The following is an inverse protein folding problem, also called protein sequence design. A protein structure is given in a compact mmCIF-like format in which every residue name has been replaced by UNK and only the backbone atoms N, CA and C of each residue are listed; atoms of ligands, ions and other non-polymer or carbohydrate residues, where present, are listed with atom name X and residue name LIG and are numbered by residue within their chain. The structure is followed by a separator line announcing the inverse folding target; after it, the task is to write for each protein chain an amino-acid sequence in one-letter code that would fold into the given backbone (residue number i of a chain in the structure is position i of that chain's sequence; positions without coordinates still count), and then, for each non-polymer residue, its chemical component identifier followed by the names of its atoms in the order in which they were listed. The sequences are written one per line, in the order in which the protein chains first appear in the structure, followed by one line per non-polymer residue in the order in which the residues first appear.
data_IF_490301070739
#
_entry.id   IF_490301070739
#
_cell.length_a   1.000
_cell.length_b   1.000
_cell.length_c   1.000
_cell.angle_alpha   90.00
_cell.angle_beta   90.00
_cell.angle_gamma   90.00
#
_symmetry.space_group_name_H-M   'P 1'
#
loop_
_entity.id
_entity.type
_entity.pdbx_description
1 polymer ?
#
# COMPACT_ATOMS: atom_id res chain seq x y z
N UNK A 1 12.75 -96.62 17.49
CA UNK A 1 12.43 -96.23 16.40
C UNK A 1 12.36 -95.09 16.47
N UNK A 2 13.61 -93.86 16.20
CA UNK A 2 13.66 -92.48 16.99
C UNK A 2 13.09 -91.42 15.73
N UNK A 3 12.16 -91.05 15.61
CA UNK A 3 12.48 -89.75 14.65
C UNK A 3 12.88 -88.41 15.20
N UNK A 4 13.63 -88.29 14.37
CA UNK A 4 14.79 -86.72 14.60
C UNK A 4 13.59 -85.50 13.95
N UNK A 5 12.52 -84.58 14.50
CA UNK A 5 12.60 -83.24 14.31
C UNK A 5 13.62 -82.48 13.67
N UNK A 6 14.22 -82.05 12.62
CA UNK A 6 15.05 -81.06 12.42
C UNK A 6 13.95 -80.06 11.93
N UNK A 7 14.03 -78.96 13.50
CA UNK A 7 13.57 -77.51 13.34
C UNK A 7 14.69 -76.57 12.59
N UNK A 8 13.97 -76.08 10.93
CA UNK A 8 14.29 -75.19 10.51
C UNK A 8 14.30 -73.78 10.75
N UNK A 9 15.30 -73.40 11.83
CA UNK A 9 15.03 -71.54 12.40
C UNK A 9 14.89 -71.06 10.55
N UNK A 10 14.03 -70.44 10.38
CA UNK A 10 13.92 -69.54 9.30
C UNK A 10 14.29 -68.10 10.04
N UNK A 11 15.48 -67.35 9.84
CA UNK A 11 15.92 -66.59 10.54
C UNK A 11 15.48 -65.65 9.46
N UNK A 12 14.41 -64.67 9.82
CA UNK A 12 13.92 -63.67 8.73
C UNK A 12 14.98 -62.90 9.19
N UNK A 13 16.19 -62.10 8.63
CA UNK A 13 16.89 -60.97 8.63
C UNK A 13 15.43 -60.07 8.26
N UNK A 14 15.40 -59.24 9.34
CA UNK A 14 14.93 -57.96 9.74
C UNK A 14 16.12 -56.75 8.40
N UNK A 15 15.55 -56.77 7.27
CA UNK A 15 16.07 -56.05 6.39
C UNK A 15 15.97 -54.64 6.98
N UNK A 16 16.77 -54.17 7.81
CA UNK A 16 16.64 -52.62 8.42
C UNK A 16 16.35 -52.08 6.86
N UNK A 17 15.01 -51.33 6.80
CA UNK A 17 14.91 -50.49 5.86
C UNK A 17 16.02 -49.46 5.59
N UNK A 18 16.56 -49.49 4.64
CA UNK A 18 17.43 -48.35 4.48
C UNK A 18 17.29 -47.25 4.89
N UNK A 19 17.56 -46.25 5.50
CA UNK A 19 17.11 -44.76 5.73
C UNK A 19 16.77 -43.97 4.33
N UNK A 20 16.28 -43.59 4.10
CA UNK A 20 15.66 -42.93 2.45
C UNK A 20 16.15 -41.67 2.91
N UNK A 21 17.58 -41.58 2.45
CA UNK A 21 18.53 -40.29 2.55
C UNK A 21 17.88 -39.43 1.40
N UNK A 22 17.39 -39.77 0.58
CA UNK A 22 16.70 -38.85 -0.97
C UNK A 22 16.77 -37.22 -0.27
N UNK A 23 15.84 -36.84 1.05
CA UNK A 23 15.89 -35.49 1.42
C UNK A 23 17.30 -34.93 1.00
N UNK A 24 18.42 -35.61 1.24
CA UNK A 24 19.86 -34.75 1.09
C UNK A 24 20.11 -34.38 0.07
N UNK A 25 19.68 -34.74 -1.28
CA UNK A 25 19.75 -34.35 -2.61
C UNK A 25 19.14 -32.85 -2.78
N UNK A 26 18.18 -32.68 -2.34
CA UNK A 26 17.48 -31.18 -2.65
C UNK A 26 18.60 -30.19 -2.62
N UNK A 27 18.00 -29.12 -3.46
CA UNK A 27 19.14 -28.43 -3.65
C UNK A 27 19.05 -27.06 -2.56
N UNK A 28 20.28 -26.74 -2.38
CA UNK A 28 19.74 -26.20 -1.05
C UNK A 28 19.92 -24.59 -1.10
N UNK A 29 20.55 -23.93 -2.88
CA UNK A 29 20.39 -22.84 -2.54
C UNK A 29 19.34 -22.20 -3.29
N UNK A 30 19.10 -20.60 -3.45
CA UNK A 30 17.96 -19.83 -3.56
C UNK A 30 17.70 -20.42 -5.33
N UNK A 31 16.45 -20.74 -5.41
CA UNK A 31 15.76 -20.66 -6.36
C UNK A 31 14.90 -19.22 -7.30
N UNK A 32 15.27 -18.48 -8.16
CA UNK A 32 14.09 -17.98 -8.00
C UNK A 32 13.49 -18.16 -9.47
N UNK A 33 12.14 -16.89 -9.50
CA UNK A 33 10.84 -17.01 -10.25
C UNK A 33 11.97 -16.79 -11.78
N UNK A 34 12.96 -15.72 -11.79
CA UNK A 34 13.13 -15.58 -13.21
C UNK A 34 14.34 -16.31 -13.71
N UNK A 35 14.40 -17.24 -12.81
CA UNK A 35 15.03 -18.85 -13.71
C UNK A 35 14.33 -19.85 -14.47
N UNK A 36 12.76 -19.34 -14.23
CA UNK A 36 12.25 -20.24 -14.72
C UNK A 36 11.83 -21.78 -13.84
N UNK A 37 12.65 -21.97 -12.74
CA UNK A 37 12.73 -23.43 -12.01
C UNK A 37 11.49 -22.60 -10.74
N UNK A 38 11.61 -21.27 -10.02
CA UNK A 38 10.46 -21.34 -9.13
C UNK A 38 9.12 -21.01 -9.53
N UNK A 39 7.82 -21.26 -9.42
CA UNK A 39 6.54 -20.67 -9.53
C UNK A 39 5.78 -20.74 -8.44
N UNK A 40 5.88 -18.98 -7.68
CA UNK A 40 5.36 -18.81 -6.65
C UNK A 40 3.59 -18.11 -7.11
N UNK A 41 2.83 -18.51 -6.00
CA UNK A 41 1.66 -17.71 -6.09
C UNK A 41 1.69 -16.99 -4.81
N UNK A 42 1.01 -16.36 -5.00
CA UNK A 42 0.80 -14.78 -3.23
C UNK A 42 -1.37 -14.82 -3.65
N UNK A 43 -1.91 -15.53 -2.03
CA UNK A 43 -3.18 -15.28 -2.89
C UNK A 43 -3.85 -15.58 -4.13
N UNK A 44 -3.34 -16.78 -4.37
CA UNK A 44 -3.63 -16.83 -5.66
C UNK A 44 -3.61 -16.23 -7.22
N UNK A 45 -2.59 -15.61 -7.28
CA UNK A 45 -1.87 -14.38 -8.34
C UNK A 45 -0.58 -15.18 -8.08
N UNK A 46 -0.21 -15.15 -9.29
CA UNK A 46 1.49 -15.39 -9.71
C UNK A 46 2.14 -14.27 -9.56
N UNK A 47 3.45 -14.52 -8.68
CA UNK A 47 4.48 -13.49 -8.43
C UNK A 47 5.23 -13.89 -9.58
N UNK A 48 5.57 -12.72 -10.04
CA UNK A 48 7.09 -12.79 -11.15
C UNK A 48 8.54 -12.36 -10.98
N UNK A 49 8.68 -12.34 -9.58
CA UNK A 49 9.72 -12.12 -8.86
C UNK A 49 10.04 -12.37 -7.67
N UNK A 50 10.68 -12.87 -7.09
CA UNK A 50 11.01 -13.64 -5.62
C UNK A 50 11.86 -14.56 -5.97
N UNK A 51 12.59 -15.34 -4.32
CA UNK A 51 13.46 -16.37 -4.39
C UNK A 51 12.48 -17.31 -3.12
N UNK A 52 13.18 -18.52 -3.89
CA UNK A 52 12.78 -19.57 -2.73
C UNK A 52 14.17 -20.39 -2.39
N UNK A 53 14.31 -20.57 -1.10
CA UNK A 53 15.14 -21.61 -0.61
C UNK A 53 14.45 -22.84 0.27
N UNK A 54 14.82 -23.83 0.21
CA UNK A 54 14.30 -24.72 1.31
C UNK A 54 15.39 -25.42 1.75
N UNK A 55 15.93 -25.57 2.75
CA UNK A 55 16.79 -26.37 3.48
C UNK A 55 16.02 -27.73 4.39
N UNK A 56 16.36 -28.51 3.78
CA UNK A 56 15.75 -30.10 4.35
C UNK A 56 16.75 -30.62 6.02
N UNK A 57 16.16 -30.39 7.02
CA UNK A 57 16.61 -30.63 8.41
C UNK A 57 16.90 -31.89 8.73
N UNK A 58 15.44 -32.70 8.53
CA UNK A 58 15.29 -34.18 8.06
C UNK A 58 14.34 -34.49 6.61
N UNK A 59 14.11 -36.17 7.08
CA UNK A 59 13.23 -36.55 5.75
C UNK A 59 11.86 -36.28 5.75
N UNK A 60 10.91 -35.74 6.66
CA UNK A 60 10.00 -34.97 7.30
C UNK A 60 9.92 -33.62 7.83
N UNK A 61 11.25 -32.74 7.77
CA UNK A 61 11.50 -31.66 8.10
C UNK A 61 12.21 -30.55 7.47
N UNK A 62 11.62 -29.25 6.82
CA UNK A 62 12.28 -28.37 6.35
C UNK A 62 11.91 -26.92 6.97
N UNK A 63 13.18 -26.38 6.48
CA UNK A 63 13.37 -24.38 6.70
C UNK A 63 12.65 -23.78 5.56
N UNK A 64 11.68 -23.40 4.98
CA UNK A 64 11.43 -22.59 3.50
C UNK A 64 11.99 -21.16 3.92
N UNK A 65 12.26 -20.71 3.07
CA UNK A 65 12.91 -19.37 2.99
C UNK A 65 12.22 -18.29 1.97
N UNK A 66 11.08 -17.67 1.80
CA UNK A 66 10.87 -16.84 0.68
C UNK A 66 11.63 -15.51 0.88
N UNK A 67 12.22 -15.19 -0.24
CA UNK A 67 12.98 -14.06 -0.43
C UNK A 67 12.28 -12.88 -1.17
N UNK A 68 11.37 -11.70 -1.20
CA UNK A 68 11.02 -10.90 -2.38
C UNK A 68 9.33 -11.24 -2.58
N UNK A 69 9.04 -12.18 -1.74
CA UNK A 69 7.90 -12.55 -2.15
C UNK A 69 6.51 -12.03 -1.89
N UNK A 70 6.48 -11.18 -0.48
CA UNK A 70 5.70 -10.43 0.53
C UNK A 70 6.25 -9.09 0.67
N UNK A 71 5.35 -8.38 0.02
CA UNK A 71 5.74 -6.12 0.13
C UNK A 71 5.53 -6.11 2.17
N UNK A 72 6.42 -5.46 2.21
CA UNK A 72 6.79 -5.07 3.19
C UNK A 72 8.25 -6.56 4.42
N UNK A 73 8.30 -7.40 3.62
CA UNK A 73 9.25 -9.04 4.18
C UNK A 73 10.04 -8.98 3.13
N UNK A 74 11.54 -8.80 3.60
CA UNK A 74 12.79 -9.38 3.04
C UNK A 74 12.84 -10.48 3.01
N UNK A 75 12.56 -11.71 4.05
CA UNK A 75 12.87 -12.76 4.35
C UNK A 75 12.01 -13.25 4.97
N UNK A 76 10.70 -14.09 4.54
CA UNK A 76 10.13 -14.94 5.63
C UNK A 76 10.54 -16.65 6.02
N UNK A 77 10.50 -16.81 6.89
CA UNK A 77 11.21 -18.06 7.21
C UNK A 77 9.63 -18.79 7.75
N UNK A 78 9.35 -19.86 7.00
CA UNK A 78 8.31 -21.35 7.47
C UNK A 78 8.96 -22.44 7.72
N UNK A 79 8.50 -22.76 9.06
CA UNK A 79 9.12 -24.15 9.64
C UNK A 79 7.82 -25.31 8.89
N UNK A 80 8.63 -26.09 7.56
CA UNK A 80 7.31 -26.98 6.99
C UNK A 80 8.02 -28.24 7.08
N UNK A 81 6.49 -29.47 6.86
CA UNK A 81 6.66 -30.36 7.51
C UNK A 81 6.97 -30.96 5.69
N UNK A 82 8.05 -32.01 5.37
CA UNK A 82 8.57 -32.94 3.93
C UNK A 82 7.50 -33.71 4.17
N UNK A 83 7.08 -34.61 2.69
CA UNK A 83 6.69 -35.86 2.42
C UNK A 83 7.32 -35.94 1.14
N UNK A 84 7.65 -37.16 1.05
CA UNK A 84 8.32 -37.65 -0.11
C UNK A 84 7.26 -38.35 -1.23
N UNK A 85 6.47 -37.57 -2.48
CA UNK A 85 5.41 -37.92 -3.28
C UNK A 85 6.13 -38.64 -4.33
N UNK A 86 7.33 -38.77 -4.42
CA UNK A 86 8.12 -39.65 -5.76
C UNK A 86 9.60 -39.60 -5.65
N UNK A 87 10.51 -40.51 -5.89
CA UNK A 87 12.16 -40.47 -5.45
C UNK A 87 12.67 -39.49 -5.81
N UNK A 88 11.90 -38.56 -7.24
CA UNK A 88 12.46 -37.40 -7.32
C UNK A 88 11.58 -36.11 -6.69
N UNK A 89 10.83 -36.21 -6.17
CA UNK A 89 9.95 -34.87 -5.50
C UNK A 89 9.29 -35.29 -4.22
N UNK A 90 8.78 -33.73 -3.02
CA UNK A 90 8.85 -33.75 -2.24
C UNK A 90 7.67 -32.84 -2.08
N UNK A 91 6.64 -32.80 -1.45
CA UNK A 91 5.82 -31.72 -1.00
C UNK A 91 5.92 -31.00 0.52
N UNK A 92 5.68 -29.68 0.86
CA UNK A 92 6.13 -29.60 1.66
C UNK A 92 4.58 -28.78 2.70
N UNK A 93 4.20 -28.68 3.43
CA UNK A 93 3.32 -27.33 3.65
C UNK A 93 3.73 -26.84 5.88
N UNK A 94 3.42 -26.27 5.90
CA UNK A 94 3.67 -24.89 7.18
C UNK A 94 3.13 -23.47 6.90
N UNK A 95 3.17 -23.67 8.61
CA UNK A 95 2.41 -22.28 8.41
C UNK A 95 3.45 -21.27 9.78
N UNK A 96 3.47 -19.73 10.09
CA UNK A 96 4.06 -19.33 10.62
C UNK A 96 3.58 -18.12 10.63
N UNK A 97 3.60 -17.50 11.97
CA UNK A 97 3.16 -16.06 11.99
C UNK A 97 4.23 -14.94 12.10
N UNK A 98 4.17 -14.07 11.85
CA UNK A 98 5.20 -12.65 11.39
C UNK A 98 4.71 -11.85 12.02
N UNK A 99 5.16 -11.00 13.40
CA UNK A 99 4.43 -9.93 13.79
C UNK A 99 5.40 -8.79 12.77
N UNK A 100 5.13 -7.66 13.20
CA UNK A 100 5.83 -5.94 12.36
C UNK A 100 6.82 -6.73 11.64
N UNK A 101 6.83 -6.05 10.42
CA UNK A 101 7.99 -6.03 9.40
C UNK A 101 9.21 -5.12 10.51
N UNK A 102 10.62 -6.30 10.86
CA UNK A 102 11.64 -5.57 11.33
C UNK A 102 12.18 -4.12 11.85
N UNK A 103 11.73 -3.54 10.51
CA UNK A 103 12.06 -2.15 10.35
C UNK A 103 11.24 -1.17 10.48
N UNK A 104 9.97 -1.81 11.60
CA UNK A 104 9.09 -0.98 12.53
C UNK A 104 9.35 -0.90 13.39
N UNK A 105 9.74 -2.42 13.94
CA UNK A 105 9.88 -2.80 15.28
C UNK A 105 11.15 -1.45 15.70
N UNK A 106 12.08 -1.81 15.30
CA UNK A 106 13.20 -0.56 15.40
C UNK A 106 13.15 0.93 15.98
N UNK A 107 12.05 1.36 15.49
CA UNK A 107 11.24 2.85 15.43
C UNK A 107 10.18 2.53 16.60
N UNK A 108 9.87 1.65 16.86
CA UNK A 108 8.46 1.10 18.28
C UNK A 108 9.42 0.77 19.31
N UNK A 109 9.72 1.28 20.03
CA UNK A 109 10.01 0.70 20.92
C UNK A 109 9.45 -0.34 22.21
N UNK A 110 8.37 -1.10 21.01
CA UNK A 110 7.41 -1.95 21.76
C UNK A 110 8.27 -3.01 21.70
N UNK A 111 8.15 -3.96 22.93
CA UNK A 111 8.50 -5.33 22.70
C UNK A 111 7.38 -6.11 22.54
N UNK A 112 6.56 -5.65 21.99
CA UNK A 112 5.12 -5.96 21.57
C UNK A 112 4.81 -7.21 20.47
N UNK A 113 5.06 -8.50 20.42
CA UNK A 113 5.22 -9.25 18.87
C UNK A 113 3.52 -9.04 18.88
N UNK A 114 3.05 -8.41 18.23
CA UNK A 114 1.92 -8.44 17.94
C UNK A 114 1.85 -9.01 16.28
N UNK A 115 1.15 -10.33 16.20
CA UNK A 115 1.19 -10.97 14.56
C UNK A 115 0.43 -9.58 13.93
N UNK A 116 1.22 -9.24 12.57
CA UNK A 116 0.51 -9.30 11.86
C UNK A 116 -0.29 -9.92 10.44
N UNK A 117 0.62 -11.04 10.10
CA UNK A 117 0.52 -11.84 9.29
C UNK A 117 0.78 -12.89 9.78
N UNK A 118 -0.45 -14.18 9.62
CA UNK A 118 -0.12 -15.64 9.24
C UNK A 118 0.32 -15.67 7.75
N UNK A 119 1.28 -16.90 7.52
CA UNK A 119 1.47 -17.48 6.30
C UNK A 119 1.10 -18.74 6.24
N UNK A 120 0.60 -19.18 4.95
CA UNK A 120 0.17 -20.59 5.00
C UNK A 120 0.89 -21.03 3.85
N UNK A 121 1.51 -21.91 3.87
CA UNK A 121 2.34 -22.38 2.55
C UNK A 121 2.07 -24.02 2.56
N UNK A 122 1.80 -24.06 0.85
CA UNK A 122 1.72 -25.16 0.41
C UNK A 122 3.05 -25.53 -1.23
N UNK A 123 3.17 -26.48 -1.03
CA UNK A 123 4.00 -26.38 -2.51
C UNK A 123 4.86 -27.96 -2.54
N UNK A 124 5.68 -27.89 -3.78
CA UNK A 124 6.57 -29.14 -4.34
C UNK A 124 7.90 -28.36 -4.19
N UNK A 125 8.87 -29.47 -4.19
CA UNK A 125 9.89 -29.01 -5.35
C UNK A 125 10.41 -30.69 -5.51
N UNK A 126 11.53 -30.44 -6.21
CA UNK A 126 12.23 -31.95 -7.04
C UNK A 126 13.72 -31.63 -7.08
N UNK A 127 14.34 -32.93 -7.39
CA UNK A 127 15.59 -33.21 -7.03
C UNK A 127 16.57 -32.24 -7.85
N UNK A 128 15.65 -31.85 -9.54
CA UNK A 128 16.30 -31.09 -10.40
C UNK A 128 16.17 -29.70 -10.12
N UNK A 129 15.77 -28.90 -9.17
CA UNK A 129 15.68 -27.93 -8.14
C UNK A 129 14.02 -27.10 -8.75
N UNK A 130 13.26 -27.88 -9.52
CA UNK A 130 12.01 -27.45 -9.65
C UNK A 130 10.99 -27.37 -8.88
N UNK A 131 10.91 -25.87 -8.40
CA UNK A 131 9.82 -25.39 -6.67
C UNK A 131 8.50 -25.34 -7.30
N UNK A 132 7.50 -25.61 -6.67
CA UNK A 132 6.24 -24.39 -6.98
C UNK A 132 5.84 -24.26 -5.19
N UNK A 133 5.37 -23.10 -5.30
CA UNK A 133 5.26 -22.55 -3.78
C UNK A 133 3.41 -21.91 -3.92
N UNK A 134 2.65 -22.00 -3.47
CA UNK A 134 1.46 -21.08 -2.94
C UNK A 134 1.38 -20.87 -1.58
N UNK A 135 1.56 -19.47 -1.29
CA UNK A 135 1.42 -18.72 -0.58
C UNK A 135 -0.31 -17.97 0.17
N UNK A 136 -0.62 -18.63 0.90
CA UNK A 136 -1.55 -17.92 1.84
C UNK A 136 -1.63 -16.78 2.62
N UNK A 137 -1.69 -15.69 2.48
CA UNK A 137 -1.94 -14.43 3.74
C UNK A 137 -2.87 -14.78 4.29
N UNK A 138 -2.75 -13.99 5.71
CA UNK A 138 -4.14 -14.17 6.76
C UNK A 138 -3.60 -12.63 7.89
N UNK A 139 -4.58 -11.38 7.95
CA UNK A 139 -3.81 -10.27 8.25
C UNK A 139 -4.25 -10.76 9.98
N UNK A 140 -3.63 -10.42 10.99
CA UNK A 140 -4.05 -10.56 12.11
C UNK A 140 -4.25 -9.48 12.98
N UNK A 141 -4.22 -9.98 14.68
CA UNK A 141 -4.06 -8.80 15.67
C UNK A 141 -5.44 -7.56 15.37
N UNK A 142 -4.71 -6.16 14.97
CA UNK A 142 -4.85 -5.23 15.51
C UNK A 142 -6.03 -4.90 14.08
N UNK A 143 -5.95 -5.58 13.52
CA UNK A 143 -6.21 -5.61 11.85
C UNK A 143 -7.72 -5.72 11.79
N UNK A 144 -8.08 -7.42 12.60
CA UNK A 144 -9.04 -7.45 12.64
C UNK A 144 -10.24 -6.95 12.70
N UNK A 145 -10.53 -5.85 13.57
CA UNK A 145 -11.57 -4.54 13.20
C UNK A 145 -12.06 -4.04 11.77
N UNK A 146 -10.91 -4.02 11.29
CA UNK A 146 -11.13 -3.13 10.13
C UNK A 146 -11.41 -4.03 8.64
N UNK A 147 -11.40 -5.65 8.69
CA UNK A 147 -11.61 -6.58 8.03
C UNK A 147 -13.25 -5.92 7.03
N UNK A 148 -13.53 -6.13 6.25
CA UNK A 148 -14.14 -5.91 5.27
C UNK A 148 -14.45 -4.70 4.07
N UNK A 149 -16.15 -4.21 3.99
CA UNK A 149 -16.76 -3.15 3.07
C UNK A 149 -16.63 -1.78 4.17
N UNK A 150 -16.04 -0.82 3.41
CA UNK A 150 -16.12 0.38 3.89
C UNK A 150 -16.59 1.45 3.27
N UNK A 151 -17.52 1.81 3.36
CA UNK A 151 -18.91 2.95 2.04
C UNK A 151 -18.21 4.32 2.72
N UNK A 152 -17.76 5.62 1.50
CA UNK A 152 -17.25 6.46 1.23
C UNK A 152 -18.59 6.95 2.37
N UNK A 153 -18.44 7.92 3.05
CA UNK A 153 -19.65 9.22 3.49
C UNK A 153 -20.15 9.71 2.65
N UNK A 154 -21.59 9.45 2.76
CA UNK A 154 -22.09 10.42 1.81
C UNK A 154 -23.11 11.13 2.13
N UNK A 155 -23.27 12.15 2.10
CA UNK A 155 -24.12 13.38 2.75
C UNK A 155 -24.71 14.44 1.77
N UNK A 156 -26.09 13.76 2.09
CA UNK A 156 -27.16 14.63 0.92
C UNK A 156 -27.07 16.55 1.26
N UNK A 157 -26.25 16.85 2.30
CA UNK A 157 -26.39 18.15 2.78
C UNK A 157 -25.47 19.17 1.80
N UNK A 158 -24.88 18.49 0.73
CA UNK A 158 -23.81 19.26 -0.40
C UNK A 158 -24.76 20.28 -0.81
N UNK A 159 -25.98 20.55 -0.79
CA UNK A 159 -26.83 21.28 -1.41
C UNK A 159 -27.47 22.56 -0.40
N UNK A 160 -27.07 21.72 0.62
CA UNK A 160 -28.45 22.53 1.51
C UNK A 160 -27.83 23.65 2.69
N UNK A 161 -26.23 23.04 3.56
CA UNK A 161 -26.03 23.46 4.42
C UNK A 161 -24.37 23.86 4.44
N UNK A 162 -24.14 24.37 2.97
CA UNK A 162 -23.01 24.96 2.70
C UNK A 162 -21.62 24.01 3.01
N UNK A 163 -21.83 22.91 3.06
CA UNK A 163 -20.74 22.11 3.47
C UNK A 163 -19.76 22.10 3.93
N UNK A 164 -19.90 23.47 5.42
CA UNK A 164 -18.40 24.26 5.86
C UNK A 164 -18.41 24.01 6.86
N UNK A 165 -19.33 23.01 7.82
CA UNK A 165 -18.51 22.93 9.13
C UNK A 165 -17.53 22.34 9.03
N UNK A 166 -16.65 22.55 9.27
CA UNK A 166 -15.24 21.26 10.36
C UNK A 166 -15.29 20.51 10.55
N UNK A 167 -17.06 20.11 11.68
CA UNK A 167 -17.44 19.65 12.65
C UNK A 167 -18.52 18.34 12.23
N UNK A 168 -18.97 18.91 10.76
CA UNK A 168 -19.89 17.65 9.91
C UNK A 168 -19.19 17.11 9.45
N UNK A 169 -18.95 15.06 9.96
CA UNK A 169 -18.74 14.30 9.01
C UNK A 169 -19.53 14.50 7.91
N UNK A 170 -18.12 14.56 7.04
CA UNK A 170 -17.87 14.39 5.55
C UNK A 170 -17.31 13.55 5.11
N UNK A 171 -17.48 13.09 3.49
CA UNK A 171 -16.47 12.24 3.19
C UNK A 171 -14.65 12.51 3.03
N UNK A 172 -14.34 14.02 3.15
CA UNK A 172 -13.27 14.55 2.95
C UNK A 172 -13.53 15.49 4.23
N UNK A 173 -12.28 15.59 5.05
CA UNK A 173 -12.21 16.63 6.24
C UNK A 173 -10.81 17.19 6.04
N UNK A 174 -10.78 18.81 6.18
CA UNK A 174 -9.24 19.25 6.34
C UNK A 174 -9.52 19.99 7.15
N UNK A 175 -8.74 20.19 8.46
CA UNK A 175 -8.36 20.90 9.71
C UNK A 175 -7.07 21.56 9.65
N UNK A 176 -7.12 22.66 9.89
CA UNK A 176 -5.89 23.17 9.52
C UNK A 176 -5.91 24.59 10.71
N UNK A 177 -4.60 24.55 11.68
CA UNK A 177 -4.71 25.62 12.06
C UNK A 177 -3.19 26.14 12.26
N UNK A 178 -3.08 27.22 12.41
CA UNK A 178 -2.11 28.14 12.51
C UNK A 178 -1.99 29.06 13.80
N UNK A 179 -0.76 29.14 14.26
CA UNK A 179 -0.40 30.08 15.03
C UNK A 179 -0.33 31.69 14.80
N UNK A 180 -0.61 32.47 15.86
CA UNK A 180 -0.45 33.86 15.31
C UNK A 180 -0.81 34.76 14.54
N UNK A 181 -2.01 34.21 14.43
CA UNK A 181 -3.44 35.11 13.06
C UNK A 181 -2.69 35.28 12.05
N UNK A 182 -1.59 34.05 11.43
CA UNK A 182 -0.73 33.86 10.04
C UNK A 182 -1.87 33.07 9.57
N UNK A 183 -1.82 33.60 7.91
CA UNK A 183 -2.75 32.31 7.15
C UNK A 183 -4.46 33.00 7.61
N UNK A 184 -4.57 33.56 7.64
CA UNK A 184 -5.98 34.08 7.92
C UNK A 184 -7.43 33.72 6.79
N UNK A 185 -6.90 34.42 5.59
CA UNK A 185 -7.33 34.06 4.12
C UNK A 185 -7.20 32.77 3.92
N UNK A 186 -6.02 32.12 3.87
CA UNK A 186 -6.01 30.39 3.92
C UNK A 186 -7.20 29.21 4.79
N UNK A 187 -7.04 29.92 5.82
CA UNK A 187 -7.86 29.03 6.63
C UNK A 187 -9.61 29.92 6.63
N UNK A 188 -10.04 30.59 6.33
CA UNK A 188 -10.99 31.17 5.86
C UNK A 188 -11.02 29.82 4.59
N UNK A 189 -10.45 29.53 3.81
CA UNK A 189 -11.01 29.39 2.61
C UNK A 189 -11.06 27.61 2.73
N UNK A 190 -10.51 27.06 3.97
CA UNK A 190 -10.64 25.59 4.29
C UNK A 190 -11.84 25.09 3.89
N UNK A 191 -13.03 25.94 4.41
CA UNK A 191 -14.09 25.04 4.17
C UNK A 191 -14.50 25.11 2.68
N UNK A 192 -13.95 25.58 1.69
CA UNK A 192 -14.33 25.11 0.52
C UNK A 192 -13.63 24.25 -0.21
N UNK A 193 -12.21 24.02 0.45
CA UNK A 193 -10.71 22.86 0.15
C UNK A 193 -12.06 21.17 0.54
N UNK A 194 -12.74 21.60 1.69
CA UNK A 194 -13.48 20.82 2.39
C UNK A 194 -14.64 20.59 1.13
N UNK A 195 -15.60 21.18 0.74
CA UNK A 195 -16.39 21.44 -0.22
C UNK A 195 -16.17 20.33 -1.61
N UNK A 196 -15.03 21.26 -1.99
CA UNK A 196 -14.04 20.90 -3.22
C UNK A 196 -14.13 18.92 -3.75
N UNK A 197 -13.19 18.70 -1.91
CA UNK A 197 -12.98 17.36 -1.94
C UNK A 197 -13.84 16.37 -1.53
N UNK A 198 -14.92 16.69 -0.96
CA UNK A 198 -16.21 16.23 -0.40
C UNK A 198 -16.87 15.83 -2.35
N UNK A 199 -16.97 16.86 -3.06
CA UNK A 199 -17.57 16.65 -4.69
C UNK A 199 -16.58 15.62 -5.33
N UNK A 200 -15.61 16.09 -5.24
CA UNK A 200 -14.34 14.64 -5.97
C UNK A 200 -14.56 13.66 -5.57
N UNK A 201 -14.58 13.13 -4.45
CA UNK A 201 -14.68 12.50 -3.68
C UNK A 201 -15.84 11.20 -3.74
N UNK A 202 -16.97 11.76 -4.02
CA UNK A 202 -18.21 11.07 -3.23
C UNK A 202 -18.49 10.76 -5.47
N UNK A 203 -17.74 11.67 -6.61
CA UNK A 203 -17.70 11.07 -7.95
C UNK A 203 -17.23 10.06 -8.13
N UNK A 204 -15.72 10.19 -7.60
CA UNK A 204 -14.96 8.87 -8.00
C UNK A 204 -14.53 7.57 -7.08
N UNK A 205 -15.12 8.06 -5.68
CA UNK A 205 -14.88 6.96 -4.78
C UNK A 205 -16.10 6.24 -4.21
N UNK A 206 -16.39 5.21 -4.36
CA UNK A 206 -17.46 4.40 -3.44
C UNK A 206 -17.33 3.91 -2.11
N UNK A 207 -16.49 3.11 -2.13
CA UNK A 207 -15.95 2.04 -1.15
C UNK A 207 -14.45 1.48 -1.39
N UNK A 208 -14.26 1.17 0.14
CA UNK A 208 -12.69 0.37 0.22
C UNK A 208 -13.07 -0.66 0.78
N UNK A 209 -12.73 -1.74 0.30
CA UNK A 209 -12.42 -2.83 1.02
C UNK A 209 -11.44 -3.66 1.47
N UNK A 210 -11.41 -3.55 2.68
CA UNK A 210 -9.90 -4.41 3.32
C UNK A 210 -9.69 -6.09 3.62
N UNK A 211 -9.21 -6.66 2.76
CA UNK A 211 -9.37 -7.71 2.55
C UNK A 211 -8.92 -8.88 3.45
N UNK A 212 -9.40 -9.72 4.25
CA UNK A 212 -8.54 -10.83 4.98
C UNK A 212 -7.38 -11.01 4.74
N UNK A 213 -6.98 -11.45 3.68
CA UNK A 213 -5.87 -11.66 2.74
C UNK A 213 -4.71 -10.52 2.88
N UNK A 214 -4.85 -9.77 3.23
CA UNK A 214 -4.45 -7.92 3.13
C UNK A 214 -4.32 -7.04 2.25
N UNK A 215 -5.20 -7.89 0.71
CA UNK A 215 -5.28 -6.85 -0.54
C UNK A 215 -6.28 -5.69 0.41
N UNK A 216 -6.18 -4.85 -0.70
CA UNK A 216 -6.91 -3.47 -0.77
C UNK A 216 -7.39 -3.36 -2.23
N UNK A 217 -8.92 -3.35 -1.84
CA UNK A 217 -9.98 -3.11 -3.53
C UNK A 217 -10.56 -2.08 -3.09
N UNK A 218 -11.37 -1.61 -4.34
CA UNK A 218 -11.67 0.09 -4.07
C UNK A 218 -12.89 -0.17 -5.25
N UNK A 219 -13.89 0.50 -5.40
CA UNK A 219 -15.44 0.52 -5.97
C UNK A 219 -15.38 2.18 -6.41
N UNK A 220 -14.94 2.27 -7.75
CA UNK A 220 -14.17 3.93 -7.82
C UNK A 220 -15.25 4.16 -9.60
N UNK A 221 -15.26 4.89 -9.59
CA UNK A 221 -15.60 5.84 -11.14
C UNK A 221 -14.38 6.22 -11.53
N UNK A 222 -13.60 6.30 -13.25
CA UNK A 222 -12.31 6.33 -13.76
C UNK A 222 -12.58 7.96 -13.93
N UNK A 223 -13.86 8.39 -14.22
CA UNK A 223 -14.05 9.69 -14.98
C UNK A 223 -14.68 10.89 -14.17
N UNK A 224 -13.96 12.00 -13.88
CA UNK A 224 -14.89 13.05 -13.28
C UNK A 224 -15.78 13.34 -14.03
N UNK A 225 -15.80 13.65 -15.55
CA UNK A 225 -16.80 14.43 -16.68
C UNK A 225 -16.58 15.42 -16.93
N UNK A 226 -15.42 15.91 -16.40
CA UNK A 226 -14.37 17.23 -16.47
C UNK A 226 -13.58 17.24 -17.48
N UNK A 227 -14.19 18.04 -19.12
CA UNK A 227 -12.96 18.25 -20.10
C UNK A 227 -11.19 18.99 -20.25
N UNK A 228 -11.87 19.96 -18.89
CA UNK A 228 -10.50 20.45 -18.56
C UNK A 228 -9.86 20.16 -16.95
N UNK A 229 -9.89 19.00 -17.33
CA UNK A 229 -8.86 18.81 -15.83
C UNK A 229 -9.29 19.43 -14.59
N UNK A 230 -7.99 19.70 -13.75
CA UNK A 230 -8.38 20.89 -12.33
C UNK A 230 -9.42 21.75 -12.98
N UNK A 231 -9.19 22.74 -13.62
CA UNK A 231 -9.70 23.75 -14.02
C UNK A 231 -11.26 23.69 -14.20
N UNK A 232 -11.45 22.76 -14.72
CA UNK A 232 -12.72 22.32 -14.70
C UNK A 232 -13.40 21.07 -14.27
N UNK A 233 -12.65 20.86 -13.08
CA UNK A 233 -13.22 20.24 -11.65
C UNK A 233 -13.79 21.77 -10.95
N UNK A 234 -12.46 23.23 -10.99
CA UNK A 234 -12.76 24.52 -10.29
C UNK A 234 -14.02 24.44 -10.69
N UNK A 235 -14.46 24.69 -11.60
CA UNK A 235 -15.66 25.54 -12.46
C UNK A 235 -17.19 24.99 -12.30
N UNK A 236 -16.55 23.02 -12.02
CA UNK A 236 -17.72 22.69 -11.72
C UNK A 236 -17.95 22.92 -9.89
N UNK A 237 -17.22 23.09 -9.34
CA UNK A 237 -17.48 22.89 -7.73
C UNK A 237 -17.43 24.60 -7.42
N UNK A 238 -16.97 25.51 -7.72
CA UNK A 238 -17.12 27.19 -8.26
C UNK A 238 -17.77 27.99 -9.52
N UNK A 239 -19.08 27.39 -9.73
CA UNK A 239 -19.44 27.80 -11.08
C UNK A 239 -19.87 29.66 -10.28
N UNK A 240 -20.17 30.33 -11.39
CA UNK A 240 -20.00 31.97 -11.37
C UNK A 240 -21.03 32.65 -10.96
N UNK A 241 -21.99 32.02 -10.61
CA UNK A 241 -22.84 32.55 -10.15
C UNK A 241 -23.38 31.77 -8.59
N UNK A 242 -23.91 32.12 -7.68
CA UNK A 242 -24.52 31.84 -6.17
C UNK A 242 -24.76 30.07 -5.82
N UNK A 243 -23.75 28.89 -7.01
CA UNK A 243 -23.91 28.11 -7.30
C UNK A 243 -23.72 27.07 -7.00
N UNK A 244 -22.41 27.27 -5.79
CA UNK A 244 -20.62 26.09 -5.81
C UNK A 244 -21.58 25.77 -4.61
N UNK A 245 -22.52 25.71 -4.24
CA UNK A 245 -23.52 25.34 -2.99
C UNK A 245 -24.62 23.75 -3.68
N UNK A 246 -24.71 24.10 -5.23
CA UNK A 246 -25.73 23.49 -6.00
C UNK A 246 -25.40 22.18 -6.66
N UNK A 247 -23.74 21.76 -6.32
CA UNK A 247 -23.45 20.76 -6.51
C UNK A 247 -24.37 19.35 -6.73
N UNK A 248 -24.76 18.73 -7.34
CA UNK A 248 -25.60 17.54 -6.87
C UNK A 248 -24.60 16.20 -7.50
N UNK A 249 -24.34 15.40 -6.58
CA UNK A 249 -23.54 14.00 -6.64
C UNK A 249 -24.40 13.25 -8.06
N UNK A 250 -23.54 12.51 -9.30
CA UNK A 250 -23.84 11.74 -10.33
C UNK A 250 -24.11 10.31 -9.17
N UNK A 251 -25.21 9.87 -8.81
CA UNK A 251 -25.72 9.06 -8.61
C UNK A 251 -25.10 7.58 -9.74
N UNK A 252 -23.77 6.97 -9.48
CA UNK A 252 -23.45 5.96 -10.55
C UNK A 252 -23.86 4.80 -10.00
N UNK A 253 -24.32 3.45 -11.13
CA UNK A 253 -25.18 2.69 -10.60
C UNK A 253 -23.91 1.57 -11.31
N UNK A 254 -22.70 1.68 -11.47
CA UNK A 254 -22.07 1.29 -12.67
C UNK A 254 -20.90 1.31 -11.94
N UNK A 255 -20.39 1.15 -11.13
CA UNK A 255 -18.82 1.54 -9.91
C UNK A 255 -18.22 0.45 -10.56
N UNK A 256 -17.30 0.96 -11.37
CA UNK A 256 -15.95 -0.02 -11.63
C UNK A 256 -15.26 -0.93 -10.09
N UNK A 257 -14.95 -1.99 -9.94
CA UNK A 257 -14.19 -2.52 -9.06
C UNK A 257 -12.69 -3.02 -9.41
N UNK A 258 -11.62 -2.37 -8.69
CA UNK A 258 -10.97 -2.68 -8.49
C UNK A 258 -10.33 -4.31 -8.14
N UNK A 259 -9.59 -5.15 -9.41
CA UNK A 259 -8.84 -6.37 -8.93
C UNK A 259 -8.45 -6.87 -7.88
N UNK A 260 -8.58 -7.73 -7.38
CA UNK A 260 -7.74 -8.36 -6.47
C UNK A 260 -6.48 -8.91 -7.27
N UNK A 261 -5.27 -7.99 -6.85
CA UNK A 261 -4.39 -8.46 -7.52
C UNK A 261 -2.95 -8.36 -7.26
N UNK A 262 -2.90 -8.04 -5.18
CA UNK A 262 -1.87 -7.88 -4.56
C UNK A 262 -0.93 -6.40 -5.34
N UNK A 263 -1.78 -6.06 -5.39
CA UNK A 263 -1.02 -4.10 -5.80
C UNK A 263 -0.61 -3.61 -4.83
N UNK A 264 -1.11 -3.67 -3.17
CA UNK A 264 -1.22 -3.49 -1.87
C UNK A 264 -1.27 -4.36 -0.87
N UNK A 265 -0.64 -4.18 0.02
CA UNK A 265 -1.00 -5.23 1.35
C UNK A 265 -1.38 -3.81 2.48
N UNK A 266 -2.28 -4.62 3.53
CA UNK A 266 -2.35 -3.62 4.19
C UNK A 266 -2.26 -4.46 6.04
N UNK A 267 -2.50 -4.01 6.45
CA UNK A 267 -2.45 -4.09 8.05
C UNK A 267 -2.03 -3.04 9.85
N UNK A 268 -2.96 -3.52 10.70
CA UNK A 268 -3.15 -2.18 11.62
C UNK A 268 -2.11 -2.32 12.54
N UNK A 269 -1.34 -1.49 13.25
CA UNK A 269 -0.72 -1.94 14.67
C UNK A 269 -1.28 -0.67 15.70
N UNK A 270 -2.24 -0.87 16.94
CA UNK A 270 -2.54 -0.06 17.42
C UNK A 270 -3.72 0.94 16.88
N UNK A 271 -3.31 2.55 16.52
CA UNK A 271 -4.28 3.02 15.87
C UNK A 271 -3.36 3.52 14.45
N UNK A 272 -2.43 2.75 14.18
CA UNK A 272 -2.11 3.18 12.64
C UNK A 272 -2.43 1.69 11.92
N UNK A 273 -2.78 2.50 10.33
CA UNK A 273 -2.65 1.74 9.42
C UNK A 273 -1.50 1.48 8.70
N UNK A 274 -1.70 0.78 7.99
CA UNK A 274 -0.37 0.62 7.23
C UNK A 274 -0.75 0.27 5.94
N UNK A 275 -0.12 0.68 4.74
CA UNK A 275 -0.59 0.48 3.23
C UNK A 275 1.22 0.31 2.99
N UNK A 276 0.99 -1.38 2.25
CA UNK A 276 2.35 -1.87 1.55
C UNK A 276 2.30 -1.94 0.39
N UNK A 277 3.18 -0.96 -0.54
CA UNK A 277 2.24 -1.38 -1.72
C UNK A 277 3.50 -2.43 -2.69
N UNK A 278 2.84 -2.97 -3.43
CA UNK A 278 3.60 -4.11 -4.01
C UNK A 278 4.58 -3.28 -5.41
N UNK A 279 5.50 -2.81 -5.11
CA UNK A 279 5.84 -2.19 -6.61
C UNK A 279 6.50 -2.77 -8.01
N UNK A 280 6.63 -4.32 -7.63
CA UNK A 280 6.28 -5.08 -8.32
C UNK A 280 5.21 -5.48 -9.26
N UNK A 281 4.35 -5.75 -8.54
CA UNK A 281 3.05 -6.24 -9.27
C UNK A 281 2.29 -4.60 -9.69
N UNK A 282 3.08 -3.72 -8.96
CA UNK A 282 2.38 -1.90 -9.75
C UNK A 282 3.15 -1.80 -11.04
N UNK A 283 3.92 -1.84 -11.84
CA UNK A 283 4.82 -1.81 -12.89
C UNK A 283 3.92 -2.61 -13.78
N UNK A 284 4.45 -3.98 -13.01
CA UNK A 284 3.84 -4.46 -14.03
C UNK A 284 2.30 -4.92 -14.51
N UNK A 285 1.04 -4.15 -14.04
CA UNK A 285 -0.25 -3.77 -13.90
C UNK A 285 -0.10 -2.84 -14.96
N UNK A 286 0.47 -1.56 -14.81
CA UNK A 286 0.87 -0.30 -15.42
C UNK A 286 1.58 -0.61 -17.09
N UNK A 287 2.63 -1.71 -16.96
CA UNK A 287 3.44 -2.07 -18.18
C UNK A 287 2.02 -2.76 -19.21
N UNK A 288 1.23 -3.80 -18.88
CA UNK A 288 0.18 -4.21 -19.54
C UNK A 288 -0.97 -3.66 -19.45
N UNK A 289 -1.51 -2.38 -18.85
CA UNK A 289 -2.21 -1.20 -19.41
C UNK A 289 -1.55 -0.23 -20.77
N UNK A 290 0.03 0.31 -20.19
CA UNK A 290 0.94 1.04 -21.19
C UNK A 290 0.95 0.06 -22.84
N UNK A 291 0.76 -1.29 -22.77
CA UNK A 291 0.88 -2.25 -24.31
C UNK A 291 -0.96 -1.95 -24.86
N UNK A 292 -1.68 -1.43 -24.18
CA UNK A 292 -3.20 -0.90 -24.35
C UNK A 292 -3.08 0.97 -24.69
N UNK A 293 -2.10 1.40 -24.13
CA UNK A 293 -2.38 2.82 -24.30
C UNK A 293 -0.66 3.41 -24.16
N UNK A 294 -0.17 3.89 -25.79
CA UNK A 294 1.27 4.32 -25.87
C UNK A 294 1.58 4.67 -25.10
N UNK A 295 1.35 4.64 -23.44
CA UNK A 295 1.97 5.82 -22.13
C UNK A 295 2.83 5.16 -21.52
N UNK A 296 4.73 5.02 -21.67
CA UNK A 296 5.75 4.47 -20.99
C UNK A 296 5.76 4.55 -19.84
N UNK A 297 6.12 2.97 -19.30
CA UNK A 297 5.75 2.82 -17.84
C UNK A 297 6.75 3.59 -16.68
N UNK A 298 6.48 3.72 -15.54
CA UNK A 298 7.10 4.32 -14.16
C UNK A 298 7.66 3.44 -13.99
N UNK A 299 9.27 3.48 -14.41
CA UNK A 299 10.10 1.98 -13.09
C UNK A 299 11.00 3.13 -12.78
N UNK A 300 12.07 1.94 -11.89
CA UNK A 300 12.23 2.96 -10.55
C UNK A 300 13.62 3.46 -11.20
N UNK A 301 14.18 3.67 -12.33
CA UNK A 301 15.19 4.48 -13.24
C UNK A 301 14.44 6.22 -13.10
N UNK A 302 13.41 5.61 -13.70
CA UNK A 302 12.21 7.28 -13.60
C UNK A 302 12.25 8.05 -12.30
N UNK A 303 11.89 7.29 -11.46
CA UNK A 303 11.64 7.89 -9.75
C UNK A 303 13.00 8.60 -9.79
N UNK A 304 14.72 7.73 -9.75
CA UNK A 304 15.66 8.10 -9.48
C UNK A 304 15.95 9.78 -10.45
N UNK A 305 15.53 9.45 -11.73
CA UNK A 305 15.87 10.75 -12.55
C UNK A 305 15.04 12.22 -11.80
N UNK A 306 13.90 12.11 -11.72
CA UNK A 306 12.96 12.56 -10.94
C UNK A 306 13.24 13.32 -9.49
N UNK A 307 13.96 12.38 -8.58
CA UNK A 307 14.73 12.49 -7.55
C UNK A 307 15.85 13.56 -8.11
N UNK A 308 16.76 13.56 -8.49
CA UNK A 308 17.75 13.81 -9.48
C UNK A 308 17.32 15.60 -9.68
N UNK A 309 16.81 15.32 -10.81
CA UNK A 309 15.77 16.65 -10.82
C UNK A 309 15.32 17.48 -10.25
N UNK A 310 14.81 16.90 -9.21
CA UNK A 310 14.26 17.94 -8.11
C UNK A 310 15.41 18.54 -6.90
N UNK A 311 16.95 17.56 -6.74
CA UNK A 311 17.80 18.47 -6.44
C UNK A 311 18.46 19.34 -6.77
N UNK A 312 17.86 19.59 -8.59
CA UNK A 312 18.39 21.01 -8.65
C UNK A 312 17.28 21.94 -8.32
N UNK A 313 16.17 21.78 -8.04
CA UNK A 313 15.35 22.89 -7.45
C UNK A 313 15.13 22.71 -5.70
N UNK A 314 16.58 22.21 -5.47
CA UNK A 314 16.49 22.32 -3.63
C UNK A 314 15.91 21.35 -3.07
N UNK A 315 15.09 20.83 -3.44
CA UNK A 315 14.75 19.54 -2.23
C UNK A 315 15.50 18.73 -1.87
N UNK A 316 15.58 18.83 -0.20
CA UNK A 316 16.48 17.84 0.45
C UNK A 316 15.92 16.56 -0.23
N UNK A 317 17.02 15.95 -0.99
CA UNK A 317 16.42 14.32 -1.81
C UNK A 317 16.66 13.42 -1.15
N UNK A 318 17.79 13.94 0.19
CA UNK A 318 18.03 12.58 1.23
C UNK A 318 17.20 12.34 2.36
N UNK A 319 16.52 13.35 3.01
CA UNK A 319 15.29 13.05 3.29
C UNK A 319 13.97 12.73 2.98
N UNK A 320 13.90 12.98 1.80
CA UNK A 320 12.91 12.52 0.94
C UNK A 320 13.13 11.15 0.20
N UNK A 321 14.13 10.77 0.39
CA UNK A 321 14.75 9.33 -0.45
C UNK A 321 14.68 8.13 1.26
N UNK A 322 14.91 8.58 2.25
CA UNK A 322 14.77 8.29 3.30
C UNK A 322 13.32 7.67 3.94
N UNK A 323 12.69 8.88 3.34
CA UNK A 323 10.95 8.42 3.40
C UNK A 323 10.57 8.04 2.48
N UNK A 324 10.84 7.62 1.39
CA UNK A 324 10.41 6.73 0.37
C UNK A 324 10.85 4.89 0.51
N UNK A 325 12.12 5.10 1.39
CA UNK A 325 13.09 3.94 1.75
C UNK A 325 11.54 3.54 3.03
N UNK A 326 11.44 4.01 3.79
CA UNK A 326 10.55 3.93 4.79
C UNK A 326 9.17 3.20 3.89
N UNK A 327 8.76 3.95 3.40
CA UNK A 327 7.21 3.56 3.01
C UNK A 327 7.64 1.87 1.90
N UNK A 328 8.95 2.15 1.11
CA UNK A 328 9.05 0.87 0.73
C UNK A 328 9.37 -0.31 1.68
N UNK A 329 9.79 -0.31 2.40
CA UNK A 329 9.61 -1.34 3.39
C UNK A 329 8.95 -1.40 4.79
N UNK A 330 7.62 -0.47 5.26
CA UNK A 330 6.96 -0.60 6.00
C UNK A 330 5.77 0.02 5.29
N UNK A 331 5.30 0.39 4.13
CA UNK A 331 4.50 0.79 3.80
C UNK A 331 4.10 2.30 4.32
N UNK A 332 2.47 3.30 4.00
CA UNK A 332 2.41 4.29 4.03
C UNK A 332 1.68 4.13 5.66
N UNK A 333 2.17 4.97 6.46
CA UNK A 333 1.27 5.11 7.70
C UNK A 333 0.16 6.22 7.48
N UNK A 334 -0.87 5.58 8.33
CA UNK A 334 -2.45 6.32 8.45
C UNK A 334 -2.54 5.99 9.74
N UNK A 335 -3.09 7.19 9.86
CA UNK A 335 -3.85 6.92 11.43
C UNK A 335 -5.15 6.43 11.60
N UNK A 336 -5.61 5.67 12.06
CA UNK A 336 -7.32 5.45 11.93
C UNK A 336 -8.01 5.43 13.08
N UNK A 337 -8.90 5.95 13.42
CA UNK A 337 -10.11 5.44 14.68
C UNK A 337 -11.71 4.75 13.92
N UNK A 338 -12.00 3.95 14.92
CA UNK A 338 -12.64 3.20 14.94
C UNK A 338 -13.97 3.41 15.47
N UNK A 339 -15.33 3.67 15.17
CA UNK A 339 -16.23 3.85 16.19
C UNK A 339 -17.49 2.97 15.97
N UNK A 340 -18.33 1.84 16.32
CA UNK A 340 -19.09 1.25 15.85
C UNK A 340 -18.77 1.08 14.08
N UNK A 341 -19.72 1.22 13.89
CA UNK A 341 -19.68 1.31 12.45
C UNK A 341 -19.11 2.25 11.70
N UNK A 342 -18.44 3.37 12.23
CA UNK A 342 -17.36 4.62 11.54
C UNK A 342 -16.24 4.00 11.70
N UNK A 343 -15.87 4.45 10.39
CA UNK A 343 -14.15 4.46 10.30
C UNK A 343 -13.56 6.02 9.83
N UNK A 344 -12.51 6.52 10.47
CA UNK A 344 -11.97 7.78 10.16
C UNK A 344 -10.21 6.93 9.75
N UNK A 345 -10.16 7.45 8.36
CA UNK A 345 -8.79 7.38 7.98
C UNK A 345 -8.21 8.22 8.09
N UNK A 346 -6.98 8.80 8.35
CA UNK A 346 -6.18 10.17 8.12
C UNK A 346 -4.68 10.32 8.30
N UNK A 347 -4.41 11.46 7.80
CA UNK A 347 -2.95 11.93 7.68
C UNK A 347 -2.96 13.10 8.62
N UNK A 348 -1.71 13.61 9.71
CA UNK A 348 -1.47 14.15 10.85
C UNK A 348 -0.43 15.15 10.25
N UNK A 349 -0.28 16.29 10.76
CA UNK A 349 1.13 16.97 10.50
C UNK A 349 2.24 16.80 11.01
N UNK A 350 2.20 15.53 12.10
CA UNK A 350 2.95 14.80 12.35
C UNK A 350 3.74 14.01 11.15
N UNK A 351 3.03 13.07 10.79
CA UNK A 351 3.28 12.27 9.68
C UNK A 351 3.81 12.67 8.46
N UNK A 352 2.69 14.09 8.09
CA UNK A 352 3.13 14.91 6.73
C UNK A 352 4.80 16.13 7.01
N UNK A 353 5.04 16.29 8.68
CA UNK A 353 6.23 16.70 8.80
C UNK A 353 7.13 16.32 7.78
N UNK A 354 7.76 15.13 8.19
CA UNK A 354 9.19 14.84 7.02
C UNK A 354 9.24 15.01 5.84
N UNK A 355 7.61 14.96 5.27
CA UNK A 355 7.61 15.36 3.53
C UNK A 355 7.61 16.62 3.07
N UNK A 356 7.20 17.01 4.14
CA UNK A 356 6.28 18.71 3.55
C UNK A 356 8.11 19.46 3.91
N UNK A 357 8.47 19.11 4.80
CA UNK A 357 10.12 19.58 5.51
C UNK A 357 11.06 19.31 4.10
N UNK A 358 10.99 18.04 3.34
CA UNK A 358 11.98 17.73 2.60
C UNK A 358 11.94 18.88 1.13
N UNK A 359 10.52 18.74 1.11
CA UNK A 359 10.37 19.98 -0.14
C UNK A 359 10.22 21.43 0.15
N UNK A 360 10.48 21.80 1.43
CA UNK A 360 10.03 23.40 1.68
C UNK A 360 11.26 24.34 1.14
N UNK A 361 12.57 23.97 1.03
CA UNK A 361 13.86 24.36 0.56
C UNK A 361 13.66 24.64 -0.79
N UNK A 362 12.40 23.78 -1.74
CA UNK A 362 12.81 23.62 -3.32
C UNK A 362 11.55 25.28 -3.83
N UNK A 363 10.70 26.17 -2.29
CA UNK A 363 9.73 27.10 -2.86
C UNK A 363 10.39 28.19 -3.30
N UNK A 364 11.50 28.49 -3.08
CA UNK A 364 11.62 29.54 -3.50
C UNK A 364 12.50 29.86 -4.60
N UNK A 365 12.68 28.59 -5.12
CA UNK A 365 13.03 28.69 -6.93
C UNK A 365 11.46 28.03 -7.46
N UNK A 366 10.79 27.54 -6.68
CA UNK A 366 9.10 27.57 -7.91
C UNK A 366 8.56 28.78 -7.59
N UNK A 367 9.23 29.66 -6.85
CA UNK A 367 8.55 31.64 -6.96
C UNK A 367 9.35 31.82 -8.25
N UNK A 368 10.90 31.82 -8.25
CA UNK A 368 11.07 32.60 -9.69
C UNK A 368 10.61 31.83 -10.65
N UNK A 369 10.40 30.46 -10.89
CA UNK A 369 10.12 29.71 -12.04
C UNK A 369 8.69 30.12 -12.68
N UNK A 370 7.70 30.45 -11.71
CA UNK A 370 6.57 30.23 -11.75
C UNK A 370 6.22 32.04 -12.24
N UNK A 371 7.30 32.94 -11.69
CA UNK A 371 6.96 34.25 -12.14
C UNK A 371 7.56 34.52 -13.44
N UNK A 372 8.66 33.01 -13.99
CA UNK A 372 9.10 33.78 -15.62
C UNK A 372 8.12 32.91 -16.32
N UNK A 373 7.06 31.88 -15.62
CA UNK A 373 6.29 31.28 -16.60
C UNK A 373 5.24 32.31 -16.89
N UNK A 374 4.53 33.10 -15.79
CA UNK A 374 3.91 34.02 -15.95
C UNK A 374 3.75 35.53 -17.07
N UNK A 375 5.24 35.40 -16.86
CA UNK A 375 5.29 36.99 -17.50
C UNK A 375 5.40 36.22 -19.06
N UNK A 376 6.04 35.17 -19.20
CA UNK A 376 6.14 34.05 -20.55
C UNK A 376 4.18 33.82 -21.04
N UNK A 377 3.36 34.19 -20.39
CA UNK A 377 1.88 33.92 -20.65
C UNK A 377 1.56 32.63 -20.63
N UNK A 378 2.48 31.74 -19.84
CA UNK A 378 1.62 30.34 -19.95
C UNK A 378 0.85 30.42 -19.05
N UNK A 379 -0.33 29.74 -19.43
CA UNK A 379 -1.63 29.30 -18.97
C UNK A 379 -1.59 28.68 -17.76
N UNK A 380 -1.15 27.83 -17.70
CA UNK A 380 -0.74 26.85 -16.28
C UNK A 380 -0.79 27.85 -15.06
N UNK A 381 0.37 28.49 -15.26
CA UNK A 381 1.30 28.83 -14.42
C UNK A 381 0.08 30.44 -13.78
N UNK A 382 -0.28 30.62 -15.13
CA UNK A 382 -1.53 32.22 -14.32
C UNK A 382 -2.82 31.45 -13.38
N UNK A 383 -3.18 30.02 -14.03
CA UNK A 383 -3.84 29.49 -13.19
C UNK A 383 -3.63 29.01 -11.67
N UNK A 384 -2.30 28.24 -12.07
CA UNK A 384 -2.03 28.43 -10.58
C UNK A 384 -1.65 29.54 -9.66
N UNK A 385 -1.28 31.28 -9.85
CA UNK A 385 -0.60 31.93 -9.16
C UNK A 385 -2.14 32.34 -9.21
N UNK A 386 -3.65 32.09 -9.87
CA UNK A 386 -4.95 32.53 -9.30
C UNK A 386 -5.43 31.51 -8.06
N UNK A 387 -5.07 30.61 -8.10
CA UNK A 387 -5.32 29.55 -6.96
C UNK A 387 -4.91 30.06 -6.00
N UNK A 388 -3.32 30.56 -6.28
CA UNK A 388 -2.86 30.82 -4.72
C UNK A 388 -3.50 31.93 -3.82
N UNK A 389 -3.65 33.07 -5.40
CA UNK A 389 -4.35 34.51 -4.57
C UNK A 389 -5.47 33.75 -4.27
N UNK A 390 -6.45 33.37 -4.51
CA UNK A 390 -7.80 32.67 -3.67
C UNK A 390 -7.45 32.36 -2.76
N UNK A 391 -6.10 31.23 -2.15
CA UNK A 391 -5.67 31.07 -0.94
C UNK A 391 -4.88 31.81 0.11
N UNK A 392 -5.01 33.15 -0.33
CA UNK A 392 -4.62 34.49 0.28
C UNK A 392 -2.39 34.55 0.00
N UNK A 393 -2.11 33.25 -0.95
CA UNK A 393 -0.72 33.25 -0.85
C UNK A 393 -0.23 34.49 -2.23
N UNK A 394 0.99 35.16 -1.90
CA UNK A 394 1.52 35.40 -3.00
C UNK A 394 2.74 35.13 -3.99
N UNK A 395 2.98 33.79 -3.45
CA UNK A 395 4.21 33.29 -3.17
C UNK A 395 4.39 31.56 -2.89
N UNK A 396 4.57 30.55 -3.90
CA UNK A 396 4.85 29.65 -3.70
C UNK A 396 5.65 29.10 -1.85
N UNK A 397 6.81 29.71 -1.65
CA UNK A 397 7.69 30.41 -0.47
C UNK A 397 6.90 30.93 0.75
N UNK A 398 5.41 31.30 1.23
CA UNK A 398 4.94 31.55 1.50
C UNK A 398 4.40 30.44 2.64
N UNK A 399 4.15 29.33 1.70
CA UNK A 399 3.50 28.02 2.62
C UNK A 399 4.70 27.40 3.59
N UNK A 400 6.22 27.74 3.43
CA UNK A 400 6.84 27.50 4.38
C UNK A 400 6.94 28.26 5.63
N UNK A 401 6.08 29.37 5.89
CA UNK A 401 6.03 30.23 6.97
C UNK A 401 4.55 29.60 7.49
N UNK A 402 3.58 29.61 6.96
CA UNK A 402 2.59 28.66 7.57
C UNK A 402 2.22 27.71 7.86
N UNK A 403 3.34 26.35 7.01
CA UNK A 403 3.64 25.21 7.51
C UNK A 403 4.27 25.20 8.79
N UNK A 404 5.51 25.99 9.22
CA UNK A 404 6.33 26.03 10.33
C UNK A 404 5.00 26.90 11.34
N UNK A 405 4.04 27.08 11.52
CA UNK A 405 3.11 27.95 12.22
C UNK A 405 2.12 27.40 12.69
N UNK A 406 2.06 26.07 11.93
CA UNK A 406 0.81 25.18 11.92
C UNK A 406 1.11 24.28 13.36
N UNK A 407 -0.04 24.66 13.60
CA UNK A 407 -0.37 23.82 14.94
C UNK A 407 -0.88 22.62 15.26
N UNK A 408 -1.75 22.72 14.30
CA UNK A 408 -3.16 21.44 13.86
C UNK A 408 -3.10 21.30 12.42
N UNK A 409 -2.53 19.81 12.22
CA UNK A 409 -2.97 19.84 10.43
C UNK A 409 -3.07 18.17 10.36
N UNK A 410 -4.40 18.18 9.79
CA UNK A 410 -5.16 16.82 9.31
C UNK A 410 -5.68 16.80 8.12
N UNK A 411 -5.73 15.32 7.27
CA UNK A 411 -6.53 15.28 6.19
C UNK A 411 -6.99 14.15 6.24
N UNK A 412 -8.40 13.88 6.88
CA UNK A 412 -9.57 12.43 6.69
C UNK A 412 -10.03 12.07 5.92
N UNK A 413 -10.35 10.85 5.91
CA UNK A 413 -11.45 10.07 4.71
C UNK A 413 -12.52 9.39 6.09
N UNK A 414 -13.29 9.51 5.61
CA UNK A 414 -14.79 9.31 6.70
C UNK A 414 -15.30 7.77 5.66
N UNK A 415 -15.80 6.68 6.56
CA UNK A 415 -16.63 5.86 5.99
C UNK A 415 -17.24 5.49 7.13
N UNK A 416 -18.37 5.02 6.16
CA UNK A 416 -19.55 3.79 7.61
C UNK A 416 -18.81 2.37 6.74
N UNK A 417 -19.53 1.45 8.18
CA UNK A 417 -19.23 0.29 7.76
C UNK A 417 -20.67 -0.26 6.79
N UNK A 418 -19.96 -1.59 5.53
CA UNK A 418 -20.97 -1.47 4.44
C UNK A 418 -22.51 -2.79 4.83
#
# INVERSE_FOLDING_TARGET
MMAILVSIYAMTACQKDKADDTWKQLPVGQISVESGKAAISVNDIPCNCGNVQLVADSDDAATLTLTGVVPGYNDVKVSVNLLKKSDDSFAFKGTTIVSTPPSIAATLRSTDENPCYAFNVDGSITLDGAVKVTVATQVQGDSAPLIGSWNIVRKSRYIEDKCMDPNDLSPIQFKWKISDGLGETLLSRVPYLNHFGNCVLTEVFDQVTFDETGNIMARYWPDLGVDDGLAGAFSLFFPPSDGYYNYKPKNHTDWLESPKANLAFWYAKGNSLFVVPNVAAIIEAADSEAVRSDASGIDLSSIMEILAQLKEFGVDVDALNAELQKILQRGVELKYSLDGDSLRIYVDKALCDPIVKALLPALPKIDVLLEQLVQAENETARKIKGIMGFLGLDKPSDLATLWNATTEFEIALNFTKA
#
